data_IF_379578142264
#
_entry.id   IF_379578142264
#
_cell.length_a   1.000
_cell.length_b   1.000
_cell.length_c   1.000
_cell.angle_alpha   90.00
_cell.angle_beta   90.00
_cell.angle_gamma   90.00
#
_symmetry.space_group_name_H-M   'P 1'
#
loop_
_entity.id
_entity.type
_entity.pdbx_description
1 polymer ?
#
# COMPACT_ATOMS: atom_id res chain seq x y z
N UNK A 1 27.26 -6.54 -21.28
CA UNK A 1 26.20 -5.63 -20.43
C UNK A 1 25.09 -6.45 -20.72
N UNK A 2 23.83 -6.83 -20.25
CA UNK A 2 23.07 -7.62 -20.52
C UNK A 2 21.61 -6.66 -20.74
N UNK A 3 21.14 -6.57 -21.78
CA UNK A 3 20.17 -5.52 -22.18
C UNK A 3 19.11 -6.10 -21.23
N UNK A 4 18.07 -5.21 -20.21
CA UNK A 4 17.24 -4.99 -19.63
C UNK A 4 16.22 -4.92 -20.43
N UNK A 5 15.75 -6.27 -20.55
CA UNK A 5 13.85 -5.85 -21.35
C UNK A 5 13.34 -5.34 -20.20
N UNK A 6 12.60 -4.05 -20.80
CA UNK A 6 11.58 -3.78 -20.33
C UNK A 6 10.59 -3.79 -20.26
N UNK A 7 10.04 -4.58 -19.52
CA UNK A 7 8.27 -5.45 -19.56
C UNK A 7 7.69 -3.89 -19.85
N UNK A 8 6.78 -3.98 -20.96
CA UNK A 8 6.03 -2.52 -21.26
C UNK A 8 4.85 -2.28 -19.79
N UNK A 9 5.12 -1.23 -19.20
CA UNK A 9 4.07 -1.47 -18.02
C UNK A 9 2.56 -0.90 -18.83
N UNK A 10 2.13 -2.08 -18.08
CA UNK A 10 0.76 -2.16 -18.23
C UNK A 10 0.13 -0.56 -18.60
N UNK A 11 -1.34 0.07 -18.95
CA UNK A 11 -1.69 1.49 -19.19
C UNK A 11 -1.87 1.92 -17.93
N UNK A 12 -3.26 0.48 -17.26
CA UNK A 12 -3.35 0.69 -15.81
C UNK A 12 -2.39 0.56 -14.77
N UNK A 13 -1.35 0.01 -14.75
CA UNK A 13 -0.51 0.66 -13.56
C UNK A 13 0.08 1.94 -13.90
N UNK A 14 -0.10 2.75 -14.98
CA UNK A 14 0.22 4.29 -15.46
C UNK A 14 -0.59 5.02 -14.36
N UNK A 15 -2.06 5.07 -15.02
CA UNK A 15 -2.70 6.06 -14.52
C UNK A 15 -3.15 5.42 -12.76
N UNK A 16 -3.11 3.95 -12.17
CA UNK A 16 -2.59 4.32 -10.84
C UNK A 16 -1.42 5.26 -10.08
N UNK A 17 -0.42 4.73 -11.26
CA UNK A 17 0.68 5.83 -10.25
C UNK A 17 0.05 7.47 -10.80
N UNK A 18 -0.36 7.62 -11.91
CA UNK A 18 -0.82 8.93 -12.19
C UNK A 18 -1.84 9.59 -10.56
N UNK A 19 -2.76 8.75 -10.00
CA UNK A 19 -3.70 9.12 -9.57
C UNK A 19 -3.25 9.10 -7.92
N UNK A 20 -2.42 8.08 -7.48
CA UNK A 20 -1.49 8.00 -6.19
C UNK A 20 -0.55 9.48 -5.93
N UNK A 21 0.41 9.66 -7.55
CA UNK A 21 1.44 10.62 -7.33
C UNK A 21 0.14 12.14 -6.63
N UNK A 22 -1.33 12.21 -7.73
CA UNK A 22 -2.10 13.02 -7.22
C UNK A 22 -2.83 13.04 -5.23
N UNK A 23 -2.85 11.80 -4.69
CA UNK A 23 -3.03 12.05 -3.81
C UNK A 23 -1.99 12.41 -2.84
N UNK A 24 -0.63 11.59 -2.85
CA UNK A 24 0.62 12.34 -2.08
C UNK A 24 0.87 13.85 -2.48
N UNK A 25 0.34 14.84 -3.47
CA UNK A 25 0.04 15.95 -3.48
C UNK A 25 -0.94 16.58 -3.14
N UNK A 26 -1.96 15.79 -2.73
CA UNK A 26 -3.14 16.48 -1.12
C UNK A 26 -2.82 15.94 0.01
N UNK A 27 -1.97 15.29 0.63
CA UNK A 27 -1.75 14.80 1.60
C UNK A 27 -1.51 15.66 2.69
N UNK A 28 -1.68 16.70 2.58
CA UNK A 28 -0.71 17.95 3.76
C UNK A 28 -2.45 18.51 4.08
N UNK A 29 -3.57 18.03 3.83
CA UNK A 29 -4.46 18.67 5.40
C UNK A 29 -4.54 17.20 6.38
N UNK A 30 -4.00 16.86 7.05
CA UNK A 30 -3.86 15.83 8.21
C UNK A 30 -4.87 17.20 9.41
N UNK A 31 -6.16 16.60 9.23
CA UNK A 31 -7.21 16.71 10.61
C UNK A 31 -5.92 16.50 11.93
N UNK A 32 -6.51 17.67 12.87
CA UNK A 32 -5.86 17.51 14.06
C UNK A 32 -5.83 16.27 15.21
N UNK A 33 -6.74 15.38 14.55
CA UNK A 33 -7.22 14.40 15.15
C UNK A 33 -6.69 12.89 14.98
N UNK A 34 -5.70 12.17 15.51
CA UNK A 34 -5.89 10.60 15.31
C UNK A 34 -7.27 9.65 14.81
N UNK A 35 -6.90 9.16 13.76
CA UNK A 35 -7.78 7.61 13.71
C UNK A 35 -8.20 7.22 15.07
N UNK A 36 -7.39 6.80 16.02
CA UNK A 36 -7.82 6.26 17.32
C UNK A 36 -8.63 7.40 18.15
N UNK A 37 -8.23 8.59 18.11
CA UNK A 37 -9.21 9.39 19.36
C UNK A 37 -10.40 9.59 18.29
N UNK A 38 -10.68 9.98 16.93
CA UNK A 38 -11.57 9.80 16.19
C UNK A 38 -12.71 8.39 16.42
N UNK A 39 -12.15 7.40 16.61
CA UNK A 39 -12.87 6.52 16.56
C UNK A 39 -13.49 6.26 18.01
N UNK A 40 -12.85 6.57 18.49
CA UNK A 40 -13.20 6.42 20.34
C UNK A 40 -13.81 7.74 20.61
N UNK A 41 -14.46 8.69 19.68
CA UNK A 41 -15.28 9.85 20.20
C UNK A 41 -14.52 11.02 20.48
N UNK A 42 -13.22 10.99 21.11
CA UNK A 42 -12.54 12.19 21.43
C UNK A 42 -12.64 13.51 20.60
N UNK A 43 -13.64 14.70 20.87
CA UNK A 43 -13.70 16.20 20.60
C UNK A 43 -12.19 16.70 19.95
N UNK A 44 -10.92 16.50 20.80
CA UNK A 44 -9.70 16.74 20.91
C UNK A 44 -9.22 15.81 21.41
N UNK A 45 -7.80 16.15 20.53
CA UNK A 45 -6.91 14.67 20.51
C UNK A 45 -5.54 15.61 20.96
N UNK A 46 -5.25 15.42 22.34
CA UNK A 46 -3.97 16.65 22.91
C UNK A 46 -2.56 16.05 22.51
N UNK A 47 -1.88 16.96 22.01
CA UNK A 47 -0.53 16.35 21.71
C UNK A 47 -0.02 16.27 23.32
N UNK A 48 0.90 14.52 23.21
CA UNK A 48 1.81 14.55 24.61
C UNK A 48 2.79 15.22 24.48
N UNK A 49 3.50 16.22 26.38
CA UNK A 49 3.85 16.72 26.64
C UNK A 49 5.15 16.28 26.74
N UNK A 50 5.78 14.83 26.75
CA UNK A 50 6.62 13.90 26.30
C UNK A 50 6.76 13.94 25.39
N UNK A 51 6.41 13.50 24.08
CA UNK A 51 6.52 12.79 22.74
C UNK A 51 5.28 14.23 21.82
N UNK A 52 6.33 15.53 21.74
CA UNK A 52 5.22 16.31 20.53
C UNK A 52 5.20 15.90 19.88
N UNK A 53 5.33 14.59 18.72
CA UNK A 53 4.77 13.34 17.88
C UNK A 53 3.65 13.02 18.12
N UNK A 54 3.69 12.49 18.82
CA UNK A 54 2.38 11.62 19.84
C UNK A 54 0.90 12.44 20.25
N UNK A 55 -0.05 11.72 20.21
CA UNK A 55 -1.29 11.59 21.20
C UNK A 55 -1.11 11.23 22.19
N UNK A 56 -1.25 12.37 23.44
CA UNK A 56 -0.94 11.85 24.92
C UNK A 56 -1.80 10.96 25.56
N UNK A 57 -3.15 10.44 24.55
CA UNK A 57 -3.71 9.44 24.88
C UNK A 57 -3.21 7.99 24.16
N UNK A 58 -2.83 7.94 23.10
CA UNK A 58 -1.81 7.24 22.34
C UNK A 58 -0.69 6.74 23.03
N UNK A 59 0.23 7.38 23.61
CA UNK A 59 1.20 7.26 24.39
C UNK A 59 0.81 6.62 25.69
N UNK A 60 -0.66 7.03 26.15
CA UNK A 60 -1.07 6.36 27.82
C UNK A 60 -1.56 4.89 27.68
N UNK A 61 -1.59 4.49 26.10
CA UNK A 61 -2.54 3.64 25.90
C UNK A 61 -1.58 2.38 25.39
N UNK A 62 -0.34 3.14 24.89
CA UNK A 62 0.63 2.28 24.09
C UNK A 62 0.40 2.02 22.77
N UNK A 63 -0.46 2.88 22.11
CA UNK A 63 -1.22 2.65 20.44
C UNK A 63 0.03 3.09 19.54
N UNK A 64 0.07 1.94 18.72
CA UNK A 64 1.05 2.62 17.38
C UNK A 64 0.14 3.35 16.73
N UNK A 65 0.72 3.66 15.59
CA UNK A 65 0.91 4.55 14.41
C UNK A 65 -0.48 5.96 14.61
N UNK A 66 -0.36 6.31 16.10
CA UNK A 66 -0.98 7.61 16.08
C UNK A 66 -0.07 8.86 16.10
N UNK A 67 1.07 9.06 15.40
CA UNK A 67 2.01 9.89 14.84
C UNK A 67 0.87 11.20 14.23
N UNK A 68 0.89 12.81 15.43
CA UNK A 68 0.48 13.48 14.50
C UNK A 68 0.86 14.36 13.08
N UNK A 69 2.16 13.61 13.38
CA UNK A 69 2.66 13.66 11.68
C UNK A 69 2.09 12.67 10.94
N UNK A 70 0.92 12.88 9.98
CA UNK A 70 0.67 11.72 9.19
C UNK A 70 2.17 11.47 8.41
N UNK A 71 1.79 10.28 7.62
CA UNK A 71 2.86 9.64 6.87
C UNK A 71 3.55 10.69 5.66
N UNK A 72 5.02 11.19 6.01
CA UNK A 72 5.64 11.78 4.97
C UNK A 72 5.66 11.38 3.16
N UNK A 73 5.62 11.91 2.68
CA UNK A 73 5.44 11.63 0.87
C UNK A 73 6.17 10.78 0.72
N UNK A 74 7.39 11.15 1.09
CA UNK A 74 8.76 9.75 1.35
C UNK A 74 7.86 8.64 1.70
N UNK A 75 7.49 8.11 3.01
CA UNK A 75 7.09 7.17 3.15
C UNK A 75 5.81 6.83 2.53
N UNK A 76 5.14 7.33 2.12
CA UNK A 76 4.05 7.44 0.89
C UNK A 76 4.52 6.57 -0.32
N UNK A 77 5.40 7.10 -0.88
CA UNK A 77 5.98 6.96 -2.14
C UNK A 77 6.78 5.15 -1.82
N UNK A 78 7.26 5.02 -0.49
CA UNK A 78 7.97 3.53 -0.34
C UNK A 78 6.60 2.69 -0.19
N UNK A 79 5.46 3.39 0.06
CA UNK A 79 4.38 2.47 0.75
C UNK A 79 3.86 1.96 -0.88
N UNK A 80 3.98 3.05 -1.89
CA UNK A 80 2.87 2.74 -3.10
C UNK A 80 4.31 1.97 -4.53
N UNK A 81 5.75 1.90 -4.12
CA UNK A 81 6.60 1.17 -4.02
C UNK A 81 6.17 -0.26 -4.24
N UNK A 82 6.41 -0.64 -3.00
CA UNK A 82 5.79 -1.89 -2.09
C UNK A 82 4.75 -2.27 -3.02
N UNK A 83 3.90 -1.75 -3.01
CA UNK A 83 2.09 -2.24 -3.55
C UNK A 83 2.48 -2.31 -4.62
N UNK A 84 2.99 -1.60 -5.90
CA UNK A 84 3.41 -1.78 -6.81
C UNK A 84 3.81 -3.16 -7.33
N UNK A 85 4.72 -3.42 -6.59
CA UNK A 85 5.55 -4.41 -6.58
C UNK A 85 5.00 -5.78 -6.21
N UNK A 86 3.94 -5.70 -5.70
CA UNK A 86 3.53 -6.57 -4.55
C UNK A 86 2.29 -7.18 -6.17
N UNK A 87 1.74 -6.00 -6.34
CA UNK A 87 0.64 -6.48 -7.52
C UNK A 87 1.55 -6.65 -8.90
N UNK A 88 2.52 -6.09 -8.88
CA UNK A 88 3.16 -7.17 -10.58
C UNK A 88 3.39 -8.53 -10.21
N UNK A 89 3.94 -8.96 -9.31
CA UNK A 89 4.27 -10.53 -8.15
C UNK A 89 2.98 -11.05 -8.41
N UNK A 90 1.80 -10.58 -7.85
CA UNK A 90 0.29 -11.21 -8.06
C UNK A 90 0.26 -11.94 -9.30
N UNK A 91 0.42 -10.70 -10.30
CA UNK A 91 -0.33 -10.76 -11.67
C UNK A 91 0.56 -11.65 -12.37
N UNK A 92 1.87 -11.76 -12.29
CA UNK A 92 3.30 -12.95 -12.89
C UNK A 92 2.91 -13.89 -12.13
N UNK A 93 2.37 -14.13 -10.82
CA UNK A 93 1.90 -15.39 -10.20
C UNK A 93 0.66 -16.33 -10.69
N UNK A 94 -0.11 -15.34 -11.25
CA UNK A 94 -1.43 -15.70 -11.57
C UNK A 94 -1.52 -16.04 -13.00
N UNK A 95 -0.59 -15.88 -13.45
CA UNK A 95 0.00 -15.76 -15.00
C UNK A 95 -0.05 -17.29 -15.27
N UNK A 96 1.24 -17.62 -14.17
CA UNK A 96 1.90 -18.43 -13.79
C UNK A 96 1.35 -20.00 -13.89
N UNK A 97 0.36 -19.79 -12.66
CA UNK A 97 -0.98 -20.73 -12.40
C UNK A 97 -1.57 -20.88 -13.61
N UNK A 98 -2.29 -19.72 -14.52
CA UNK A 98 -3.46 -20.16 -15.36
C UNK A 98 -2.57 -21.05 -16.85
N UNK A 99 -1.04 -20.78 -16.44
CA UNK A 99 -0.16 -21.62 -17.32
C UNK A 99 -0.51 -23.29 -17.08
N UNK A 100 -0.34 -23.11 -15.70
CA UNK A 100 0.02 -24.85 -15.16
C UNK A 100 -1.29 -25.43 -15.63
N UNK A 101 -2.44 -24.59 -14.88
CA UNK A 101 -3.68 -25.39 -15.25
C UNK A 101 -4.06 -25.66 -16.27
N UNK A 102 -3.68 -25.27 -17.98
CA UNK A 102 -3.97 -25.53 -19.14
C UNK A 102 -2.98 -26.50 -19.33
N UNK A 103 -2.07 -26.61 -18.86
CA UNK A 103 -0.95 -27.92 -19.15
C UNK A 103 -1.79 -29.05 -18.69
N UNK A 104 -2.20 -29.12 -17.19
CA UNK A 104 -2.82 -30.22 -16.30
C UNK A 104 -3.89 -30.40 -17.30
N UNK A 105 -4.77 -29.94 -17.56
CA UNK A 105 -6.20 -29.76 -18.39
C UNK A 105 -5.69 -30.80 -19.65
N UNK A 106 -4.51 -30.20 -20.22
CA UNK A 106 -4.24 -30.98 -21.69
C UNK A 106 -3.97 -32.27 -21.22
N UNK A 107 -2.87 -32.76 -20.27
CA UNK A 107 -2.54 -33.85 -19.96
C UNK A 107 -3.89 -34.96 -19.46
N UNK A 108 -4.51 -34.18 -18.41
CA UNK A 108 -5.90 -35.10 -18.10
C UNK A 108 -6.78 -35.31 -19.46
N UNK A 109 -6.67 -35.01 -20.50
CA UNK A 109 -7.78 -35.27 -21.43
C UNK A 109 -6.78 -36.11 -22.68
N UNK A 110 -5.39 -36.05 -22.31
CA UNK A 110 -4.88 -37.12 -23.34
C UNK A 110 -4.82 -38.60 -22.46
N UNK A 111 -5.02 -38.53 -21.05
CA UNK A 111 -5.17 -39.73 -20.58
C UNK A 111 -6.20 -40.10 -20.30
N UNK A 112 -7.62 -39.75 -20.71
CA UNK A 112 -8.65 -40.00 -20.81
C UNK A 112 -9.15 -40.29 -21.95
N UNK A 113 -8.22 -40.41 -23.42
CA UNK A 113 -7.91 -41.46 -24.17
C UNK A 113 -7.18 -42.68 -24.11
#
# INVERSE_FOLDING_TARGET
>A
MPDKISKSVHPKTTRRKSLFKSVIAGANKIDKHCSFCISKGHQECLLSPTNSSRYSECVRLNQSYCDVRGLTSEQLERIAAHHFHLENELEEAEEEHRRTDAKVERLRKQKKM
#
